data_IF_673964014356
#
_entry.id   IF_673964014356
#
_cell.length_a   1.000
_cell.length_b   1.000
_cell.length_c   1.000
_cell.angle_alpha   90.00
_cell.angle_beta   90.00
_cell.angle_gamma   90.00
#
_symmetry.space_group_name_H-M   'P 1'
#
loop_
_entity.id
_entity.type
_entity.pdbx_description
1 polymer ?
#
# COMPACT_ATOMS: atom_id res chain seq x y z
N UNK A 1 3.87 24.66 3.92
CA UNK A 1 3.15 24.14 4.88
C UNK A 1 4.31 23.23 6.45
N UNK A 2 3.68 24.17 7.44
CA UNK A 2 4.53 23.74 8.41
C UNK A 2 3.90 23.19 9.23
N UNK A 3 3.78 21.53 9.44
CA UNK A 3 3.69 20.46 10.26
C UNK A 3 3.03 20.62 11.45
N UNK A 4 1.89 20.38 12.79
CA UNK A 4 1.80 20.65 14.27
C UNK A 4 3.12 19.72 14.55
N UNK A 5 3.46 20.44 15.73
CA UNK A 5 4.80 20.28 16.84
C UNK A 5 4.37 19.19 17.23
N UNK A 6 3.51 19.19 17.69
CA UNK A 6 2.83 17.46 18.77
C UNK A 6 2.46 16.82 17.63
N UNK A 7 2.56 16.39 16.51
CA UNK A 7 2.10 15.33 15.69
C UNK A 7 2.45 13.75 15.98
N UNK A 8 3.23 13.76 16.74
CA UNK A 8 3.68 12.58 17.42
C UNK A 8 3.45 12.02 18.83
N UNK A 9 2.54 13.03 19.34
CA UNK A 9 2.36 12.48 20.66
C UNK A 9 1.13 11.84 21.16
N UNK A 10 0.05 11.47 19.97
CA UNK A 10 -0.69 10.76 20.34
C UNK A 10 -0.45 9.61 19.90
N UNK A 11 -0.25 9.42 18.61
CA UNK A 11 -0.01 8.08 17.81
C UNK A 11 0.99 7.21 17.88
N UNK A 12 -0.15 6.19 18.25
CA UNK A 12 0.74 4.99 18.72
C UNK A 12 1.58 3.92 17.20
N UNK A 13 3.12 3.89 17.58
CA UNK A 13 4.25 3.26 16.83
C UNK A 13 4.16 1.64 16.66
N UNK A 14 3.78 1.04 15.84
CA UNK A 14 4.64 -0.32 15.96
C UNK A 14 5.50 -1.11 15.31
N UNK A 15 6.20 -1.97 15.99
CA UNK A 15 7.27 -2.67 14.84
C UNK A 15 6.70 -3.64 13.80
N UNK A 16 7.17 -2.95 12.72
CA UNK A 16 6.63 -4.42 11.50
C UNK A 16 7.23 -5.46 11.18
N UNK A 17 6.71 -6.34 11.95
CA UNK A 17 7.79 -7.81 12.49
C UNK A 17 8.67 -7.36 13.26
N UNK A 18 10.13 -7.83 12.79
CA UNK A 18 11.48 -7.96 13.22
C UNK A 18 12.13 -7.61 12.40
N UNK A 19 11.50 -6.18 11.86
CA UNK A 19 12.18 -5.00 10.98
C UNK A 19 12.80 -4.46 12.27
N UNK A 20 13.52 -3.45 12.01
CA UNK A 20 13.89 -1.61 12.36
C UNK A 20 13.04 -0.95 12.17
N UNK A 21 11.81 -1.11 11.32
CA UNK A 21 10.67 -0.19 10.69
C UNK A 21 9.78 0.42 11.69
N UNK A 22 9.26 1.03 11.88
CA UNK A 22 7.95 1.51 13.21
C UNK A 22 6.97 2.35 12.06
N UNK A 23 5.75 1.46 12.27
CA UNK A 23 4.89 2.22 10.96
C UNK A 23 3.59 2.87 12.16
N UNK A 24 2.89 3.53 12.05
CA UNK A 24 1.95 3.83 12.74
C UNK A 24 0.64 3.24 12.90
N UNK A 25 -0.07 3.16 14.06
CA UNK A 25 -0.99 2.20 14.24
C UNK A 25 -2.16 2.38 12.79
N UNK A 26 -2.28 3.43 12.41
CA UNK A 26 -2.93 3.41 11.23
C UNK A 26 -2.36 4.21 10.16
N UNK A 27 -2.51 4.04 9.06
CA UNK A 27 -2.23 4.28 7.97
C UNK A 27 -2.80 4.96 6.91
N UNK A 28 -2.59 6.03 6.00
CA UNK A 28 -3.42 6.95 5.02
C UNK A 28 -3.75 5.84 3.27
N UNK A 29 -4.56 5.07 3.24
CA UNK A 29 -4.82 4.94 1.87
C UNK A 29 -5.04 6.05 0.99
N UNK A 30 -4.49 6.18 -0.36
CA UNK A 30 -4.95 6.81 -1.14
C UNK A 30 -5.61 5.87 -2.38
N UNK A 31 -6.18 5.23 -1.81
CA UNK A 31 -7.36 4.39 -3.38
C UNK A 31 -8.34 5.20 -4.27
N UNK A 32 -9.13 5.76 -2.35
CA UNK A 32 -10.11 6.63 -2.94
C UNK A 32 -9.97 8.01 -2.35
N UNK A 33 -10.44 9.35 -3.16
CA UNK A 33 -10.15 10.51 -2.73
C UNK A 33 -9.20 11.51 -3.25
N UNK A 34 -8.38 10.99 -4.10
CA UNK A 34 -7.12 10.83 -5.00
C UNK A 34 -6.79 10.79 -6.21
N UNK A 35 -8.10 10.57 -6.92
CA UNK A 35 -8.02 10.47 -8.59
C UNK A 35 -8.26 11.96 -8.85
N UNK A 36 -8.52 12.35 -10.20
CA UNK A 36 -8.74 13.52 -10.96
C UNK A 36 -10.19 14.14 -10.83
N UNK A 37 -11.20 13.39 -10.03
CA UNK A 37 -12.37 14.36 -9.33
C UNK A 37 -12.51 14.66 -8.31
N UNK A 38 -11.37 14.36 -7.95
CA UNK A 38 -11.53 15.22 -5.96
C UNK A 38 -10.59 16.32 -6.16
N UNK A 39 -11.05 17.49 -5.56
CA UNK A 39 -10.44 18.70 -5.87
C UNK A 39 -8.92 18.35 -5.32
N UNK A 40 -7.85 19.09 -5.16
CA UNK A 40 -6.74 19.58 -5.09
C UNK A 40 -7.04 19.67 -3.67
N UNK A 41 -7.07 20.81 -3.47
CA UNK A 41 -7.35 21.31 -1.88
C UNK A 41 -8.28 20.31 -0.96
N UNK A 42 -8.85 19.83 -1.23
CA UNK A 42 -9.24 18.71 -0.33
C UNK A 42 -8.09 16.99 -0.51
N UNK A 43 -7.76 17.11 -1.35
CA UNK A 43 -6.18 16.13 -1.00
C UNK A 43 -5.36 16.81 -0.35
N UNK A 44 -5.01 17.85 -0.42
CA UNK A 44 -4.47 18.76 0.65
C UNK A 44 -4.37 18.58 1.69
N UNK A 45 -5.44 18.74 2.16
CA UNK A 45 -6.26 19.07 3.52
C UNK A 45 -6.33 17.49 4.11
N UNK A 46 -6.41 16.43 3.43
CA UNK A 46 -6.81 15.23 4.22
C UNK A 46 -5.07 14.62 4.53
N UNK A 47 -4.10 14.48 3.14
CA UNK A 47 -2.79 14.54 3.41
C UNK A 47 -2.20 15.00 4.68
N UNK A 48 -2.50 16.35 4.84
CA UNK A 48 -1.99 17.34 6.16
C UNK A 48 -2.86 16.94 7.55
N UNK A 49 -4.29 16.84 7.39
CA UNK A 49 -4.83 16.45 8.74
C UNK A 49 -4.57 14.47 9.30
N UNK A 50 -3.82 14.28 8.09
CA UNK A 50 -3.02 12.58 8.37
C UNK A 50 -2.08 12.73 9.26
N UNK A 51 -1.01 13.77 8.45
CA UNK A 51 0.28 13.82 8.94
C UNK A 51 0.32 14.53 10.77
N UNK A 52 -0.34 15.58 10.76
CA UNK A 52 -0.81 16.45 11.96
C UNK A 52 -1.08 15.83 12.88
N UNK A 53 -1.58 14.52 13.02
CA UNK A 53 -2.23 13.93 13.80
C UNK A 53 -1.39 12.37 14.03
N UNK A 54 0.14 12.30 13.13
CA UNK A 54 1.01 11.60 13.21
C UNK A 54 1.02 9.71 12.08
N UNK A 55 -0.19 10.29 11.42
CA UNK A 55 -0.14 9.35 10.45
C UNK A 55 1.11 9.42 9.22
N UNK A 56 2.57 8.76 9.59
CA UNK A 56 3.43 9.08 8.47
C UNK A 56 3.17 7.82 7.52
N UNK A 57 2.47 6.80 7.28
CA UNK A 57 2.65 6.03 6.22
C UNK A 57 1.48 6.29 5.42
N UNK A 58 1.85 6.72 3.89
CA UNK A 58 0.55 7.23 3.04
C UNK A 58 0.83 5.82 1.90
N UNK A 59 0.12 5.20 1.57
CA UNK A 59 -0.18 4.14 0.90
C UNK A 59 -0.73 4.07 -0.34
N UNK A 60 -0.31 4.00 -1.25
CA UNK A 60 -0.39 4.01 -2.96
C UNK A 60 -0.44 2.79 -3.59
N UNK A 61 -0.67 2.95 -4.97
CA UNK A 61 -0.63 1.77 -5.97
C UNK A 61 -0.32 2.24 -7.27
N UNK A 62 0.13 2.17 -8.07
CA UNK A 62 0.07 2.21 -9.58
C UNK A 62 -1.23 2.69 -10.16
N UNK A 63 -1.99 1.86 -10.11
CA UNK A 63 -3.39 1.56 -10.64
C UNK A 63 -4.65 2.71 -9.77
N UNK A 64 -4.15 2.74 -8.62
CA UNK A 64 -5.17 4.03 -8.16
C UNK A 64 -5.48 4.90 -8.70
N UNK A 65 -6.77 5.63 -8.73
CA UNK A 65 -7.29 6.89 -9.18
C UNK A 65 -8.54 6.79 -9.36
N UNK A 66 -9.73 7.00 -10.08
CA UNK A 66 -9.18 7.02 -11.55
C UNK A 66 -8.76 8.15 -12.11
N UNK A 67 -8.34 8.01 -13.06
CA UNK A 67 -7.58 6.94 -14.03
C UNK A 67 -6.41 6.02 -13.10
N UNK A 68 -6.10 5.29 -14.02
CA UNK A 68 -4.92 4.49 -12.91
C UNK A 68 -3.66 5.56 -13.05
N UNK A 69 -3.13 5.43 -12.43
CA UNK A 69 -1.81 6.09 -11.99
C UNK A 69 -2.20 7.84 -11.58
N UNK A 70 -3.51 8.33 -11.72
CA UNK A 70 -3.81 9.53 -11.29
C UNK A 70 -3.25 9.62 -9.31
N UNK A 71 -3.60 8.62 -8.38
CA UNK A 71 -3.38 9.06 -7.14
C UNK A 71 -1.74 9.41 -7.32
N UNK A 72 -1.34 8.75 -7.78
CA UNK A 72 0.53 8.97 -7.57
C UNK A 72 1.07 10.04 -8.37
N UNK A 73 0.44 10.57 -9.35
CA UNK A 73 0.37 11.87 -9.92
C UNK A 73 -0.11 13.26 -8.85
N UNK A 74 -0.74 12.84 -8.35
CA UNK A 74 -1.19 14.04 -7.45
C UNK A 74 -0.84 13.84 -6.45
N UNK A 75 -0.41 12.92 -6.06
CA UNK A 75 0.70 12.91 -4.41
C UNK A 75 2.60 13.73 -4.92
N UNK A 76 2.27 12.98 -6.11
CA UNK A 76 3.63 13.67 -6.27
C UNK A 76 3.40 15.35 -6.48
N UNK A 77 2.70 15.92 -7.25
CA UNK A 77 2.37 17.16 -6.97
C UNK A 77 2.08 17.69 -5.67
N UNK A 78 1.77 16.97 -4.29
CA UNK A 78 1.85 17.25 -3.21
C UNK A 78 3.44 17.55 -2.54
N UNK A 79 4.17 16.20 -3.09
CA UNK A 79 5.40 16.09 -2.84
C UNK A 79 6.49 17.05 -3.04
N UNK A 80 5.97 17.73 -4.00
CA UNK A 80 6.59 18.97 -4.46
C UNK A 80 6.35 20.20 -3.98
N UNK A 81 5.08 20.46 -3.18
CA UNK A 81 4.40 22.05 -3.06
C UNK A 81 5.10 21.69 -1.31
N UNK A 82 4.58 20.64 -0.26
CA UNK A 82 4.47 20.67 0.59
C UNK A 82 5.31 19.64 1.61
N UNK A 83 5.67 18.31 0.52
CA UNK A 83 6.15 17.32 1.50
C UNK A 83 7.90 16.89 1.16
N UNK A 84 7.77 17.70 0.68
CA UNK A 84 9.38 17.54 -0.33
C UNK A 84 10.25 17.56 1.24
N UNK A 85 10.65 18.91 1.97
CA UNK A 85 11.31 18.92 3.38
C UNK A 85 11.00 17.76 4.42
N UNK A 86 9.86 16.95 4.32
CA UNK A 86 9.34 15.76 4.66
C UNK A 86 9.76 14.77 4.47
N UNK A 87 10.13 14.07 3.64
CA UNK A 87 10.09 12.54 3.13
C UNK A 87 10.96 11.96 3.62
N UNK A 88 11.78 12.61 4.53
CA UNK A 88 12.09 11.18 5.96
C UNK A 88 11.77 11.35 7.04
N UNK A 89 10.91 11.85 7.48
CA UNK A 89 9.73 11.70 7.87
C UNK A 89 7.95 10.73 7.55
N UNK A 90 8.72 10.54 6.18
CA UNK A 90 7.50 9.35 5.98
C UNK A 90 7.91 8.33 5.32
N UNK A 91 7.15 7.16 5.43
CA UNK A 91 6.59 6.14 5.05
C UNK A 91 5.83 6.32 3.36
N UNK A 92 6.25 5.87 2.36
CA UNK A 92 5.83 5.87 1.56
C UNK A 92 5.91 4.56 0.62
N UNK A 93 4.52 3.91 0.45
CA UNK A 93 4.63 2.40 -0.18
C UNK A 93 3.66 2.59 -1.73
N UNK A 94 4.08 1.75 -2.69
CA UNK A 94 3.55 1.62 -3.58
C UNK A 94 3.13 0.38 -4.10
N UNK A 95 2.55 -0.33 -5.32
CA UNK A 95 2.33 -1.59 -5.30
C UNK A 95 2.24 -1.70 -6.92
N UNK A 96 2.32 -2.98 -7.35
CA UNK A 96 2.40 -3.32 -8.90
C UNK A 96 1.89 -4.56 -9.18
N UNK A 97 0.41 -5.20 -10.06
CA UNK A 97 0.08 -6.35 -9.97
C UNK A 97 -1.52 -6.38 -10.84
N UNK A 98 -2.10 -5.04 -11.43
CA UNK A 98 -3.16 -5.39 -12.05
C UNK A 98 -2.49 -4.38 -13.10
N UNK A 99 -3.92 -4.39 -14.57
CA UNK A 99 -3.72 -3.38 -15.54
C UNK A 99 -2.99 -2.41 -15.63
N UNK A 100 -1.83 -1.86 -16.12
CA UNK A 100 -1.60 -0.62 -16.54
C UNK A 100 -1.53 -0.02 -17.56
N UNK A 101 -1.00 -0.90 -18.69
CA UNK A 101 -1.15 -0.52 -20.26
C UNK A 101 -1.51 -2.16 -21.21
N UNK A 102 -1.77 -1.72 -22.19
CA UNK A 102 -2.35 -2.66 -22.89
C UNK A 102 -1.43 -3.48 -23.49
N UNK A 103 -1.60 -4.84 -23.74
CA UNK A 103 -0.64 -5.75 -24.00
C UNK A 103 -0.28 -6.83 -23.29
N UNK A 104 0.78 -7.67 -23.37
CA UNK A 104 1.49 -8.70 -22.34
C UNK A 104 1.71 -8.37 -21.32
N UNK A 105 2.35 -6.95 -21.32
CA UNK A 105 3.45 -6.95 -20.82
C UNK A 105 3.32 -5.61 -19.51
N UNK A 106 1.19 -5.82 -19.24
CA UNK A 106 0.88 -4.33 -18.59
C UNK A 106 0.45 -4.67 -17.41
N UNK A 107 0.67 -5.76 -16.46
CA UNK A 107 -0.57 -6.56 -15.77
C UNK A 107 0.62 -7.73 -15.13
N UNK A 108 0.00 -8.06 -13.72
CA UNK A 108 0.31 -8.92 -13.04
C UNK A 108 2.26 -9.56 -12.20
N UNK A 109 2.34 -10.31 -12.84
CA UNK A 109 4.10 -10.60 -11.63
C UNK A 109 5.39 -10.43 -12.40
N UNK A 110 5.50 -10.46 -13.63
CA UNK A 110 6.74 -10.72 -14.36
C UNK A 110 7.95 -9.45 -14.24
N UNK A 111 9.37 -9.70 -13.79
CA UNK A 111 10.05 -9.10 -13.76
C UNK A 111 10.02 -7.69 -14.44
N UNK A 112 9.68 -8.10 -15.84
CA UNK A 112 9.85 -7.02 -16.81
C UNK A 112 8.49 -5.89 -16.26
N UNK A 113 7.10 -6.41 -15.94
CA UNK A 113 6.13 -5.41 -15.89
C UNK A 113 6.18 -4.49 -14.15
N UNK A 114 7.25 -5.48 -13.23
CA UNK A 114 7.42 -4.74 -12.02
C UNK A 114 8.12 -4.33 -12.05
N UNK A 115 9.50 -4.07 -12.62
CA UNK A 115 10.57 -3.03 -13.26
C UNK A 115 10.08 -1.95 -13.35
N UNK A 116 9.19 -2.04 -14.98
CA UNK A 116 8.77 -0.93 -15.62
C UNK A 116 8.00 -0.03 -14.15
N UNK A 117 6.91 -0.93 -13.92
CA UNK A 117 5.90 -0.29 -13.08
C UNK A 117 6.69 0.55 -12.07
N UNK A 118 7.70 0.03 -11.09
CA UNK A 118 7.87 0.88 -10.48
C UNK A 118 8.34 2.06 -10.50
N UNK A 119 9.73 2.04 -11.70
CA UNK A 119 10.16 3.04 -12.31
C UNK A 119 8.73 3.71 -13.29
N UNK A 120 7.88 3.70 -13.85
CA UNK A 120 6.85 4.74 -13.90
C UNK A 120 5.98 5.37 -12.40
N UNK A 121 6.02 4.69 -10.97
CA UNK A 121 5.53 4.81 -10.04
C UNK A 121 6.26 6.16 -9.48
N UNK A 122 7.55 6.07 -9.68
CA UNK A 122 8.67 7.19 -9.19
C UNK A 122 9.01 8.49 -9.87
N UNK A 123 8.39 8.46 -11.48
CA UNK A 123 8.02 9.67 -11.61
C UNK A 123 6.91 9.91 -11.73
N UNK A 124 5.62 9.42 -11.51
CA UNK A 124 4.45 9.96 -11.14
C UNK A 124 4.29 10.61 -9.89
N UNK A 125 5.49 9.71 -8.78
CA UNK A 125 5.33 10.56 -7.25
C UNK A 125 6.45 11.79 -7.31
N UNK A 126 7.14 11.77 -7.98
CA UNK A 126 8.44 12.86 -8.21
C UNK A 126 9.28 12.43 -6.91
N UNK A 127 9.76 10.92 -6.83
CA UNK A 127 10.41 10.24 -6.00
C UNK A 127 11.70 9.45 -6.43
N UNK A 128 12.64 9.50 -5.42
CA UNK A 128 13.89 8.77 -5.94
C UNK A 128 13.67 7.06 -5.70
N UNK A 129 13.13 6.64 -4.56
CA UNK A 129 12.93 5.48 -3.90
C UNK A 129 11.40 5.66 -3.61
N UNK A 130 10.70 4.53 -3.09
CA UNK A 130 9.96 4.47 -2.17
C UNK A 130 10.62 3.45 -0.68
N UNK A 131 9.20 3.77 0.46
CA UNK A 131 10.31 2.62 1.41
C UNK A 131 9.52 1.29 1.29
N UNK A 132 8.75 1.06 0.84
CA UNK A 132 8.05 -0.03 0.52
C UNK A 132 7.36 -0.29 -0.71
N UNK A 133 7.48 -1.51 -1.26
CA UNK A 133 7.02 -1.79 -3.07
C UNK A 133 6.51 -3.27 -2.49
N UNK A 134 5.13 -3.55 -3.09
CA UNK A 134 4.29 -4.29 -2.84
C UNK A 134 4.27 -5.31 -4.46
N UNK A 135 4.58 -6.54 -4.36
CA UNK A 135 3.65 -7.16 -5.28
C UNK A 135 2.34 -6.93 -4.70
N UNK A 136 1.07 -6.77 -5.98
CA UNK A 136 -0.24 -6.16 -5.38
C UNK A 136 -1.48 -7.52 -5.16
N UNK A 137 -0.83 -8.60 -6.01
CA UNK A 137 -1.36 -9.58 -6.09
C UNK A 137 -0.35 -11.18 -6.53
N UNK A 138 -1.23 -12.09 -6.60
CA UNK A 138 -0.30 -13.07 -6.68
C UNK A 138 -0.46 -13.38 -8.26
N UNK A 139 0.53 -14.18 -9.01
CA UNK A 139 -0.09 -13.94 -10.64
C UNK A 139 0.17 -15.43 -10.43
N UNK A 140 -1.09 -16.11 -11.30
CA UNK A 140 -1.00 -17.13 -11.57
C UNK A 140 -0.41 -18.44 -12.86
N UNK A 141 0.25 -17.11 -13.53
CA UNK A 141 1.14 -17.57 -14.63
C UNK A 141 2.72 -17.49 -14.38
N UNK A 142 3.44 -16.79 -13.78
CA UNK A 142 4.84 -16.47 -12.93
C UNK A 142 4.65 -17.70 -12.09
N UNK A 143 6.07 -17.88 -12.60
CA UNK A 143 6.80 -18.22 -10.90
C UNK A 143 6.81 -17.50 -9.63
N UNK A 144 6.86 -17.57 -8.45
CA UNK A 144 6.70 -17.07 -7.48
C UNK A 144 7.98 -16.52 -7.10
N UNK A 145 9.14 -17.37 -7.58
CA UNK A 145 10.54 -16.88 -7.49
C UNK A 145 10.90 -15.87 -8.70
N UNK A 146 10.47 -15.94 -9.75
CA UNK A 146 10.64 -14.81 -10.90
C UNK A 146 10.20 -13.45 -10.14
N UNK A 147 9.28 -13.34 -9.68
CA UNK A 147 8.15 -12.41 -9.06
C UNK A 147 9.28 -11.80 -8.00
N UNK A 148 9.53 -12.94 -7.01
CA UNK A 148 10.53 -12.76 -5.72
C UNK A 148 11.86 -12.35 -6.16
N UNK A 149 12.22 -12.55 -7.08
CA UNK A 149 13.49 -12.18 -7.44
C UNK A 149 13.46 -10.66 -8.35
N UNK A 150 12.75 -10.21 -8.64
CA UNK A 150 12.04 -8.85 -9.30
C UNK A 150 12.42 -8.17 -7.69
N UNK A 151 11.19 -8.03 -7.04
CA UNK A 151 11.44 -7.51 -5.79
C UNK A 151 12.70 -7.22 -5.05
N UNK A 152 13.47 -8.44 -4.62
CA UNK A 152 15.03 -8.01 -4.94
C UNK A 152 15.74 -7.22 -5.44
N UNK A 153 15.91 -7.61 -6.71
CA UNK A 153 16.52 -6.46 -7.48
C UNK A 153 16.17 -5.12 -7.52
N UNK A 154 14.86 -5.13 -7.34
CA UNK A 154 14.34 -3.44 -6.67
C UNK A 154 15.05 -2.80 -5.93
N UNK A 155 15.23 -3.77 -4.73
CA UNK A 155 15.75 -3.51 -3.43
C UNK A 155 17.31 -3.07 -3.70
N UNK A 156 17.79 -3.98 -4.56
CA UNK A 156 19.31 -3.79 -4.61
C UNK A 156 19.62 -2.69 -5.61
N UNK A 157 18.77 -2.21 -6.16
CA UNK A 157 19.03 -0.80 -6.87
C UNK A 157 18.54 0.04 -6.24
N UNK A 158 17.94 0.32 -5.21
CA UNK A 158 18.03 1.14 -4.48
C UNK A 158 16.66 2.30 -4.47
N UNK A 159 15.52 1.41 -5.54
CA UNK A 159 14.23 2.00 -5.86
C UNK A 159 13.35 1.83 -4.86
N UNK A 160 13.19 0.85 -3.74
CA UNK A 160 12.77 0.57 -2.54
C UNK A 160 13.89 0.22 -1.14
N UNK A 161 12.84 0.76 -0.26
CA UNK A 161 14.43 0.27 0.67
C UNK A 161 13.34 -1.31 1.07
N UNK A 162 12.14 -1.65 1.04
CA UNK A 162 11.38 -2.49 1.63
C UNK A 162 10.92 -3.61 0.53
N UNK A 163 10.55 -4.66 0.62
CA UNK A 163 9.48 -5.23 -0.07
C UNK A 163 8.69 -5.70 0.66
N UNK A 164 6.99 -5.81 0.29
CA UNK A 164 6.10 -6.78 1.04
C UNK A 164 5.21 -7.47 -0.67
N UNK A 165 4.35 -8.09 0.09
CA UNK A 165 3.18 -9.26 -0.83
C UNK A 165 1.57 -8.62 -0.55
N UNK A 166 0.75 -8.75 -0.87
CA UNK A 166 -0.67 -8.64 -1.17
C UNK A 166 -1.46 -9.78 -1.59
N UNK A 167 -2.46 -10.06 -1.12
CA UNK A 167 -3.50 -11.23 -1.15
C UNK A 167 -3.00 -12.50 -1.30
N UNK A 168 -1.66 -13.17 -1.62
CA UNK A 168 -1.25 -14.25 -1.17
C UNK A 168 -1.41 -15.23 -0.27
N UNK A 169 -1.71 -16.39 -0.63
CA UNK A 169 -2.18 -17.41 0.57
C UNK A 169 -1.34 -17.97 1.75
N UNK A 170 -1.86 -18.53 2.92
CA UNK A 170 -0.34 -19.09 3.64
C UNK A 170 0.65 -19.58 3.11
N UNK A 171 0.33 -20.46 1.94
CA UNK A 171 1.37 -21.15 0.99
C UNK A 171 2.59 -20.72 -0.03
N UNK A 172 1.72 -19.64 -0.46
CA UNK A 172 2.64 -19.11 -1.26
C UNK A 172 2.97 -17.61 -0.31
N UNK A 173 2.61 -17.41 0.54
CA UNK A 173 3.53 -16.55 1.67
C UNK A 173 4.91 -17.51 1.72
N UNK A 174 4.57 -18.24 2.20
CA UNK A 174 5.84 -19.34 2.71
C UNK A 174 6.35 -19.15 1.71
N UNK A 175 6.32 -19.58 0.52
CA UNK A 175 6.96 -19.65 -0.95
C UNK A 175 8.12 -18.10 -0.81
N UNK A 176 7.03 -17.30 -0.46
CA UNK A 176 7.74 -15.74 -1.03
C UNK A 176 8.28 -15.50 -0.04
N UNK A 177 8.34 -16.11 1.41
CA UNK A 177 9.37 -15.07 2.36
C UNK A 177 10.89 -16.21 2.42
N UNK A 178 10.62 -17.73 1.90
CA UNK A 178 11.80 -18.13 1.81
C UNK A 178 12.31 -17.44 0.55
N UNK A 179 12.02 -17.61 -0.54
CA UNK A 179 13.12 -17.02 -1.72
C UNK A 179 13.28 -16.36 -1.39
N UNK A 180 12.78 -15.00 -0.93
CA UNK A 180 13.41 -13.50 -0.70
C UNK A 180 14.53 -13.92 0.21
N UNK A 181 14.74 -14.73 1.65
CA UNK A 181 15.53 -14.68 2.66
C UNK A 181 16.43 -15.54 2.11
N UNK A 182 16.53 -16.23 0.83
CA UNK A 182 17.70 -16.78 0.12
C UNK A 182 18.16 -15.83 -0.74
N UNK A 183 17.49 -15.15 -1.32
CA UNK A 183 18.02 -14.29 -2.09
C UNK A 183 18.66 -12.55 -1.51
N UNK A 184 18.57 -12.81 0.28
CA UNK A 184 19.51 -12.06 1.12
C UNK A 184 18.39 -10.82 1.18
N UNK A 185 17.13 -10.57 0.72
CA UNK A 185 16.17 -9.35 0.66
C UNK A 185 14.69 -9.55 1.99
N UNK A 186 15.11 -9.76 2.85
CA UNK A 186 14.00 -10.41 3.96
C UNK A 186 12.72 -9.33 3.61
N UNK A 187 11.69 -10.15 3.81
CA UNK A 187 10.39 -9.44 3.51
C UNK A 187 9.76 -8.84 4.59
N UNK A 188 9.47 -8.07 4.44
CA UNK A 188 9.11 -6.87 5.65
C UNK A 188 7.64 -7.14 6.03
N UNK A 189 6.83 -7.17 5.06
CA UNK A 189 5.05 -7.08 5.44
C UNK A 189 4.05 -7.90 4.58
N UNK A 190 3.11 -7.88 4.50
CA UNK A 190 1.90 -8.55 4.00
C UNK A 190 1.03 -7.77 4.34
N UNK A 191 0.30 -7.29 3.28
CA UNK A 191 -1.32 -6.71 3.21
C UNK A 191 -2.47 -7.12 2.65
N UNK A 192 -3.34 -7.39 3.87
CA UNK A 192 -4.29 -7.84 3.22
C UNK A 192 -5.64 -7.70 3.97
N UNK A 193 -6.56 -7.94 3.22
CA UNK A 193 -8.43 -7.40 3.51
C UNK A 193 -8.87 -8.26 5.53
N UNK A 194 -8.61 -7.36 6.11
CA UNK A 194 -8.74 -8.10 7.28
C UNK A 194 -9.68 -6.86 8.45
N UNK A 195 -10.89 -7.60 8.67
CA UNK A 195 -12.20 -6.58 9.25
C UNK A 195 -13.00 -7.72 10.42
N UNK A 196 -14.02 -7.75 11.25
CA UNK A 196 -14.46 -7.91 12.06
C UNK A 196 -15.56 -8.92 11.13
N UNK A 197 -15.95 -8.55 9.86
CA UNK A 197 -16.64 -9.35 8.96
C UNK A 197 -15.70 -10.47 8.16
N UNK A 198 -14.52 -10.27 7.85
CA UNK A 198 -13.48 -11.11 7.01
C UNK A 198 -12.27 -11.32 7.72
N UNK A 199 -12.13 -12.47 8.11
CA UNK A 199 -11.09 -13.08 9.10
C UNK A 199 -10.92 -14.22 8.55
N UNK A 200 -10.37 -14.05 6.84
CA UNK A 200 -10.15 -15.33 7.02
C UNK A 200 -8.73 -15.39 6.73
N UNK A 201 -7.50 -14.24 6.80
CA UNK A 201 -6.05 -14.39 7.33
C UNK A 201 -5.92 -14.98 8.75
N UNK A 202 -6.95 -15.34 9.19
CA UNK A 202 -6.72 -16.46 10.88
C UNK A 202 -6.37 -17.76 10.48
N UNK A 203 -7.03 -18.77 9.31
CA UNK A 203 -6.86 -19.61 9.34
C UNK A 203 -5.65 -20.08 8.59
N UNK A 204 -4.12 -19.48 8.81
CA UNK A 204 -2.75 -20.13 8.88
C UNK A 204 -2.20 -18.95 8.28
N UNK A 205 -2.91 -17.86 7.79
CA UNK A 205 -1.70 -16.17 7.24
C UNK A 205 -1.04 -16.00 8.41
N UNK A 206 -1.68 -15.56 9.23
CA UNK A 206 -1.43 -14.74 10.73
C UNK A 206 -0.52 -15.67 11.40
N UNK A 207 -0.10 -17.18 11.13
CA UNK A 207 0.42 -18.05 11.61
C UNK A 207 2.40 -18.25 11.18
N UNK A 208 1.59 -17.80 9.93
CA UNK A 208 3.03 -18.16 8.78
C UNK A 208 3.38 -16.79 9.31
N UNK A 209 2.57 -15.49 9.35
CA UNK A 209 3.97 -14.33 9.28
C UNK A 209 4.18 -14.43 11.00
N UNK A 210 3.36 -14.68 11.76
CA UNK A 210 3.93 -14.90 13.44
C UNK A 210 5.47 -15.25 13.42
N UNK A 211 5.65 -16.60 12.99
CA UNK A 211 6.40 -17.45 13.22
C UNK A 211 7.38 -17.05 12.23
N UNK A 212 7.28 -16.54 10.97
CA UNK A 212 8.44 -15.70 10.18
C UNK A 212 9.02 -14.73 10.63
N UNK A 213 7.97 -13.47 11.91
CA UNK A 213 8.69 -12.36 11.82
C UNK A 213 8.49 -11.29 10.55
N UNK A 214 6.94 -11.13 10.20
CA UNK A 214 6.89 -10.35 8.86
C UNK A 214 5.61 -9.73 9.34
N UNK A 215 5.71 -7.73 8.83
CA UNK A 215 4.33 -7.36 9.66
C UNK A 215 3.40 -7.82 8.90
N UNK A 216 2.35 -7.47 9.31
CA UNK A 216 0.80 -7.20 8.50
C UNK A 216 0.23 -6.07 8.85
N UNK A 217 -0.21 -5.70 7.47
CA UNK A 217 -1.55 -4.49 7.89
C UNK A 217 -2.11 -4.58 7.01
N UNK A 218 -3.64 -4.26 7.68
CA UNK A 218 -5.15 -4.79 7.18
C UNK A 218 -5.80 -3.02 6.07
N UNK A 219 -6.14 -3.73 5.22
CA UNK A 219 -6.92 -2.87 4.04
C UNK A 219 -8.61 -3.52 4.52
N UNK A 220 -9.11 -2.29 4.34
CA UNK A 220 -10.70 -2.59 5.06
C UNK A 220 -11.23 -2.89 6.27
N UNK A 221 -10.52 -2.82 7.12
CA UNK A 221 -10.61 -2.98 8.33
C UNK A 221 -12.33 -2.31 8.88
N UNK A 222 -12.85 -1.21 8.51
CA UNK A 222 -13.82 -0.88 8.62
C UNK A 222 -15.07 -1.65 7.26
N UNK A 223 -14.80 -2.56 6.76
CA UNK A 223 -15.52 -3.50 5.57
C UNK A 223 -16.23 -2.14 4.34
N UNK A 224 -15.74 -0.96 4.10
CA UNK A 224 -16.44 -0.46 3.36
C UNK A 224 -17.00 0.76 3.81
N UNK A 225 -16.91 0.68 5.22
CA UNK A 225 -17.89 1.57 6.25
C UNK A 225 -19.22 0.87 6.83
N UNK A 226 -19.20 -0.77 6.15
CA UNK A 226 -20.32 -1.55 6.95
C UNK A 226 -20.09 -1.18 9.00
N UNK A 227 -19.19 -1.29 9.17
CA UNK A 227 -18.56 -1.85 10.64
C UNK A 227 -18.50 0.07 11.41
N UNK A 228 -19.50 0.65 10.93
CA UNK A 228 -19.71 2.44 11.44
C UNK A 228 -20.93 2.19 11.78
N UNK A 229 -21.48 3.63 12.13
CA UNK A 229 -23.29 3.83 12.56
C UNK A 229 -23.48 4.56 11.11
N UNK A 230 -22.94 4.35 10.06
CA UNK A 230 -22.92 5.00 8.96
C UNK A 230 -24.91 4.36 8.06
N UNK A 231 -24.62 2.94 8.10
CA UNK A 231 -25.43 2.03 7.63
C UNK A 231 -26.36 1.68 8.37
N UNK A 232 -26.77 2.06 10.12
CA UNK A 232 -28.03 2.04 10.71
C UNK A 232 -29.31 1.53 10.22
N UNK A 233 -29.66 2.62 9.99
CA UNK A 233 -30.57 3.10 9.19
C UNK A 233 -31.04 2.92 7.76
N UNK A 234 -29.99 2.08 7.30
CA UNK A 234 -30.29 1.88 5.61
C UNK A 234 -29.08 2.45 4.87
N UNK A 235 -29.24 1.96 3.64
CA UNK A 235 -27.92 2.59 2.56
C UNK A 235 -28.33 4.27 2.31
N UNK A 236 -27.50 5.30 2.96
CA UNK A 236 -27.49 6.36 2.43
C UNK A 236 -27.30 6.66 0.95
N UNK A 237 -27.63 7.98 0.35
CA UNK A 237 -27.68 7.61 -0.58
C UNK A 237 -26.06 8.33 -1.74
N UNK A 238 -25.73 8.95 -0.50
CA UNK A 238 -24.47 9.63 -0.86
C UNK A 238 -23.48 8.85 -0.12
N UNK A 239 -23.57 7.59 0.52
CA UNK A 239 -22.68 6.48 0.16
C UNK A 239 -21.94 5.63 -0.37
N UNK A 240 -20.86 5.32 -0.74
CA UNK A 240 -20.75 3.92 -1.40
C UNK A 240 -21.01 3.25 -1.80
N UNK A 241 -22.22 2.52 -1.18
CA UNK A 241 -22.91 1.43 -1.32
C UNK A 241 -23.86 1.46 -2.34
N UNK A 242 -24.69 3.31 -1.80
CA UNK A 242 -25.30 3.76 -2.65
C UNK A 242 -24.97 4.29 -4.00
N UNK A 243 -23.80 4.86 -4.16
CA UNK A 243 -23.20 4.94 -5.49
C UNK A 243 -22.58 4.09 -6.34
N UNK A 244 -22.36 3.02 -5.91
CA UNK A 244 -21.94 1.79 -6.61
C UNK A 244 -22.46 0.12 -5.71
N UNK A 245 -23.50 -0.63 -6.41
CA UNK A 245 -24.26 -1.42 -5.60
C UNK A 245 -22.88 -2.42 -5.19
N UNK A 246 -21.49 -2.49 -6.05
CA UNK A 246 -20.56 -3.53 -6.15
C UNK A 246 -19.72 -3.36 -4.97
N UNK A 247 -20.36 -2.42 -3.68
CA UNK A 247 -19.81 -2.77 -2.52
C UNK A 247 -21.00 -3.54 -1.61
N UNK A 248 -21.71 -3.64 -2.03
CA UNK A 248 -22.82 -5.09 -0.98
C UNK A 248 -22.21 -6.03 -0.87
#
# INVERSE_FOLDING_TARGET
YIPSPTRYDTMAYRRCGKSGLLLPALSLGLWHNFGSITPFETQQSILRTAFDNGITHFDLANNYGPPYGEAERNFGVHMLRDWKPHRDELVISTKAGYDMWPGPYGNWGSRKYLMASLDQSLRRMNLDYVDIFYHHRPDPETPIEETMGALDQIVRSGKALYVGISRYTPEQTEIAIRTLRELGTPMLIHQENYSMLNRKIEHGLTDVLTREGVGLIAFGPLAGGRLTGKYQSGIPADSRIGHDPRYL
#
